data_IF_734039688658
#
_entry.id   IF_734039688658
#
_cell.length_a   1.000
_cell.length_b   1.000
_cell.length_c   1.000
_cell.angle_alpha   90.00
_cell.angle_beta   90.00
_cell.angle_gamma   90.00
#
_symmetry.space_group_name_H-M   'P 1'
#
loop_
_entity.id
_entity.type
_entity.pdbx_description
1 polymer ?
#
# COMPACT_ATOMS: atom_id res chain seq x y z
N UNK A 1 27.88 -15.53 68.19
CA UNK A 1 27.67 -15.33 66.76
C UNK A 1 27.73 -16.67 65.89
N UNK A 2 26.64 -16.69 65.05
CA UNK A 2 26.21 -18.04 64.28
C UNK A 2 27.26 -17.38 63.01
N UNK A 3 27.90 -18.75 62.55
CA UNK A 3 28.28 -18.57 61.55
C UNK A 3 27.94 -19.05 60.10
N UNK A 4 26.86 -18.68 59.33
CA UNK A 4 26.83 -18.50 58.38
C UNK A 4 27.91 -19.56 57.21
N UNK A 5 27.95 -20.68 56.84
CA UNK A 5 28.87 -21.43 56.16
C UNK A 5 27.96 -21.43 54.49
N UNK A 6 28.53 -21.07 53.64
CA UNK A 6 27.72 -20.82 52.42
C UNK A 6 27.24 -22.70 51.85
N UNK A 7 27.97 -23.27 52.71
CA UNK A 7 27.33 -24.69 52.39
C UNK A 7 25.73 -25.23 53.08
N UNK A 8 25.63 -24.08 54.07
CA UNK A 8 24.17 -24.21 55.02
C UNK A 8 23.11 -23.42 54.33
N UNK A 9 23.45 -23.32 52.93
CA UNK A 9 22.07 -22.51 51.97
C UNK A 9 21.87 -23.89 51.06
N UNK A 10 20.14 -23.80 51.44
CA UNK A 10 19.75 -25.01 50.49
C UNK A 10 18.66 -24.41 49.71
N UNK A 11 18.60 -24.94 48.18
CA UNK A 11 17.90 -24.38 47.60
C UNK A 11 16.14 -24.50 48.11
N UNK A 12 15.39 -23.31 48.14
CA UNK A 12 14.31 -23.43 48.30
C UNK A 12 12.84 -24.55 47.65
N UNK A 13 12.23 -25.10 48.03
CA UNK A 13 11.72 -25.51 47.06
C UNK A 13 10.57 -25.17 46.55
N UNK A 14 10.25 -25.80 45.08
CA UNK A 14 9.32 -24.71 43.85
C UNK A 14 8.76 -25.78 43.08
N UNK A 15 7.95 -26.64 43.97
CA UNK A 15 7.52 -27.91 42.95
C UNK A 15 5.89 -26.93 42.44
N UNK A 16 5.14 -26.05 43.29
CA UNK A 16 4.45 -25.28 42.90
C UNK A 16 4.44 -24.42 41.90
N UNK A 17 5.53 -24.52 41.47
CA UNK A 17 5.36 -23.15 40.49
C UNK A 17 6.92 -24.19 38.96
N UNK A 18 6.95 -25.34 39.41
CA UNK A 18 7.74 -25.85 38.07
C UNK A 18 6.84 -26.17 37.26
N UNK A 19 6.88 -26.49 35.98
CA UNK A 19 5.95 -27.51 34.87
C UNK A 19 6.04 -28.49 35.17
N UNK A 20 4.49 -29.63 34.81
CA UNK A 20 4.30 -31.00 35.17
C UNK A 20 5.88 -31.70 34.38
N UNK A 21 6.12 -31.12 33.62
CA UNK A 21 7.13 -32.05 33.06
C UNK A 21 8.78 -32.02 33.55
N UNK A 22 8.57 -31.31 34.72
CA UNK A 22 10.11 -31.40 35.58
C UNK A 22 9.80 -31.23 36.95
N UNK A 23 8.61 -31.52 37.99
CA UNK A 23 8.62 -31.96 38.94
C UNK A 23 8.87 -33.24 39.66
N UNK A 24 9.19 -34.06 38.96
CA UNK A 24 10.07 -35.75 39.24
C UNK A 24 11.50 -35.09 39.60
N UNK A 25 12.15 -34.67 40.32
CA UNK A 25 13.63 -34.79 40.62
C UNK A 25 14.59 -35.77 40.47
N UNK A 26 14.18 -37.59 40.38
CA UNK A 26 14.66 -38.09 39.80
C UNK A 26 14.89 -38.68 38.05
N UNK A 27 13.76 -38.15 37.72
CA UNK A 27 14.20 -37.76 36.02
C UNK A 27 15.01 -36.73 35.27
N UNK A 28 15.29 -36.88 34.17
CA UNK A 28 16.30 -36.24 33.38
C UNK A 28 15.10 -34.90 32.79
N UNK A 29 15.43 -33.75 33.13
CA UNK A 29 14.56 -32.71 32.20
C UNK A 29 15.29 -32.60 30.83
N UNK A 30 15.94 -32.97 30.41
CA UNK A 30 16.81 -32.84 29.10
C UNK A 30 15.43 -33.48 27.50
N UNK A 31 14.58 -34.67 27.91
CA UNK A 31 13.61 -35.14 27.29
C UNK A 31 12.26 -33.84 27.03
N UNK A 32 12.14 -33.13 27.70
CA UNK A 32 11.04 -32.24 28.42
C UNK A 32 11.63 -30.67 28.01
N UNK A 33 12.71 -30.55 27.52
CA UNK A 33 13.05 -28.96 27.32
C UNK A 33 12.94 -28.15 25.63
N UNK A 34 12.64 -29.04 24.49
CA UNK A 34 12.56 -28.65 23.75
C UNK A 34 11.01 -28.13 23.42
N UNK A 35 10.31 -29.30 24.08
CA UNK A 35 8.83 -29.07 23.88
C UNK A 35 8.50 -27.63 24.85
N UNK A 36 9.12 -27.75 26.07
CA UNK A 36 8.91 -26.46 26.70
C UNK A 36 9.18 -24.81 26.42
N UNK A 37 10.74 -25.15 25.68
CA UNK A 37 11.07 -24.09 24.67
C UNK A 37 10.01 -23.88 23.49
N UNK A 38 9.99 -24.54 23.01
CA UNK A 38 8.93 -24.46 21.77
C UNK A 38 7.31 -23.75 21.97
N UNK A 39 7.51 -24.32 23.11
CA UNK A 39 5.99 -23.40 23.51
C UNK A 39 5.96 -22.23 23.65
N UNK A 40 6.80 -21.65 24.34
CA UNK A 40 7.30 -20.61 25.03
C UNK A 40 7.63 -19.56 23.55
N UNK A 41 8.59 -19.94 22.82
CA UNK A 41 8.82 -19.56 21.38
C UNK A 41 8.00 -19.39 20.39
N UNK A 42 6.70 -20.22 20.53
CA UNK A 42 5.45 -20.14 19.96
C UNK A 42 4.72 -19.28 20.31
N UNK A 43 4.49 -18.65 21.57
CA UNK A 43 3.24 -17.94 21.54
C UNK A 43 3.99 -16.71 21.70
N UNK A 44 5.54 -16.46 21.31
CA UNK A 44 5.94 -14.95 21.35
C UNK A 44 6.45 -14.64 19.93
N UNK A 45 6.09 -15.95 19.01
CA UNK A 45 6.03 -15.62 17.56
C UNK A 45 4.59 -15.60 16.95
N UNK A 46 3.54 -16.34 17.55
CA UNK A 46 1.90 -15.74 17.10
C UNK A 46 1.87 -14.42 17.75
N UNK A 47 2.00 -14.01 18.97
CA UNK A 47 1.47 -12.69 19.45
C UNK A 47 2.66 -11.53 18.22
N UNK A 48 3.84 -11.76 18.13
CA UNK A 48 4.93 -11.21 17.05
C UNK A 48 3.74 -10.62 15.73
N UNK A 49 3.90 -11.69 15.24
CA UNK A 49 2.84 -11.89 14.07
C UNK A 49 1.31 -11.11 14.13
N UNK A 50 0.25 -11.33 15.13
CA UNK A 50 -0.95 -10.79 15.06
C UNK A 50 -0.21 -9.43 15.11
N UNK A 51 0.71 -8.57 16.15
CA UNK A 51 1.03 -7.06 16.27
C UNK A 51 1.79 -6.91 14.73
N UNK A 52 2.49 -7.39 14.15
CA UNK A 52 2.57 -7.19 12.89
C UNK A 52 1.66 -6.93 11.80
N UNK A 53 0.77 -7.40 11.63
CA UNK A 53 -0.31 -7.65 11.27
C UNK A 53 -1.24 -6.14 11.54
N UNK A 54 -1.37 -6.38 12.72
CA UNK A 54 -2.13 -4.87 13.27
C UNK A 54 -1.81 -3.89 12.93
N UNK A 55 -0.41 -3.46 13.15
CA UNK A 55 0.90 -2.83 13.12
C UNK A 55 0.65 -1.82 10.99
N UNK A 56 1.02 -3.39 10.44
CA UNK A 56 0.80 -3.04 9.07
C UNK A 56 -0.61 -2.21 8.72
N UNK A 57 -1.92 -2.74 9.06
CA UNK A 57 -2.90 -2.19 8.68
C UNK A 57 -3.56 -0.63 9.64
N UNK A 58 -2.86 -0.51 10.47
CA UNK A 58 -2.76 1.03 11.23
C UNK A 58 -1.83 1.44 9.92
N UNK A 59 -0.94 1.17 10.07
CA UNK A 59 0.43 2.22 9.54
C UNK A 59 -0.51 2.63 7.77
N UNK A 60 -0.48 1.55 7.12
CA UNK A 60 -1.35 1.66 5.99
C UNK A 60 -2.73 2.24 6.02
N UNK A 61 -3.84 2.55 6.99
CA UNK A 61 -4.56 3.24 6.98
C UNK A 61 -4.23 4.60 7.16
N UNK A 62 -3.48 4.98 8.04
CA UNK A 62 -2.69 6.48 8.11
C UNK A 62 -2.39 6.55 6.98
N UNK A 63 -1.41 6.14 6.59
CA UNK A 63 -0.61 6.63 4.69
C UNK A 63 -1.59 6.76 3.64
N UNK A 64 -2.78 5.72 4.01
CA UNK A 64 -4.43 5.88 2.96
C UNK A 64 -4.65 7.25 2.91
N UNK A 65 -4.68 7.28 4.45
CA UNK A 65 -5.79 8.87 5.04
C UNK A 65 -4.44 10.43 4.39
N UNK A 66 -3.55 10.19 3.96
CA UNK A 66 -3.05 11.17 3.43
C UNK A 66 -3.17 11.17 2.05
N UNK A 67 -3.37 10.45 1.36
CA UNK A 67 -3.69 9.71 -0.44
C UNK A 67 -4.75 10.98 -0.82
N UNK A 68 -4.88 11.23 -2.13
CA UNK A 68 -6.48 11.61 -2.59
C UNK A 68 -7.54 10.67 -1.97
N UNK A 69 -8.02 12.16 -1.27
CA UNK A 69 -9.49 11.30 -0.78
C UNK A 69 -10.63 11.41 -1.93
N UNK A 70 -11.69 10.44 -1.71
CA UNK A 70 -12.29 10.01 -2.45
C UNK A 70 -13.11 11.22 -3.17
N UNK A 71 -13.62 12.49 -3.05
CA UNK A 71 -13.95 13.59 -3.29
C UNK A 71 -13.07 14.31 -4.73
N UNK A 72 -12.02 14.18 -4.44
CA UNK A 72 -10.71 14.17 -5.36
C UNK A 72 -11.09 13.29 -6.52
N UNK A 73 -10.60 11.86 -5.74
CA UNK A 73 -10.72 10.81 -7.12
C UNK A 73 -12.18 10.97 -7.69
N UNK A 74 -13.43 11.51 -7.08
CA UNK A 74 -14.57 11.38 -8.25
C UNK A 74 -14.12 12.44 -9.20
N UNK A 75 -13.32 13.64 -8.58
CA UNK A 75 -12.84 14.24 -10.05
C UNK A 75 -12.22 14.00 -11.00
N UNK A 76 -11.71 12.88 -10.80
CA UNK A 76 -11.00 12.77 -11.74
C UNK A 76 -11.28 11.96 -13.01
N UNK A 77 -12.68 11.94 -12.80
CA UNK A 77 -13.30 11.83 -14.44
C UNK A 77 -14.29 12.60 -14.62
N UNK A 78 -14.68 13.20 -15.50
CA UNK A 78 -15.46 14.18 -15.89
C UNK A 78 -16.48 14.10 -17.39
N UNK A 79 -17.42 13.66 -17.59
CA UNK A 79 -18.59 13.29 -18.39
C UNK A 79 -18.41 14.24 -19.43
N UNK A 80 -18.52 14.76 -20.74
CA UNK A 80 -18.77 15.87 -21.91
C UNK A 80 -19.43 15.75 -22.48
N UNK A 81 -20.35 16.12 -22.98
CA UNK A 81 -21.42 16.19 -23.63
C UNK A 81 -21.40 16.69 -25.36
N UNK A 82 -20.34 15.94 -25.75
CA UNK A 82 -20.05 15.92 -26.93
C UNK A 82 -21.02 17.21 -28.44
N UNK A 83 -22.43 16.65 -28.22
CA UNK A 83 -22.80 17.09 -29.15
C UNK A 83 -23.40 18.48 -28.90
N UNK A 84 -22.77 19.47 -27.76
CA UNK A 84 -22.95 20.85 -27.31
C UNK A 84 -22.03 21.92 -28.04
N UNK A 85 -20.94 20.90 -28.40
CA UNK A 85 -19.62 21.62 -29.19
C UNK A 85 -19.85 21.87 -30.42
N UNK A 86 -20.15 22.98 -31.16
CA UNK A 86 -19.97 23.29 -32.37
C UNK A 86 -18.98 23.24 -33.33
N UNK A 87 -18.62 23.03 -34.43
CA UNK A 87 -17.85 22.61 -35.38
C UNK A 87 -16.67 23.57 -35.28
N UNK A 88 -15.61 23.81 -35.38
CA UNK A 88 -14.76 24.77 -35.28
C UNK A 88 -14.58 25.46 -33.88
N UNK A 89 -15.02 24.69 -32.76
CA UNK A 89 -15.45 25.93 -31.51
C UNK A 89 -14.25 25.49 -30.39
N UNK A 90 -13.13 25.64 -29.84
CA UNK A 90 -12.51 25.14 -28.53
C UNK A 90 -13.18 25.22 -27.10
N UNK A 91 -13.49 24.60 -26.53
CA UNK A 91 -14.28 25.39 -25.62
C UNK A 91 -13.19 24.43 -23.83
N UNK A 92 -13.28 25.44 -23.23
CA UNK A 92 -12.49 25.24 -22.22
C UNK A 92 -13.02 24.67 -20.54
N UNK A 93 -12.77 23.32 -20.22
CA UNK A 93 -12.99 23.18 -18.74
C UNK A 93 -11.92 22.87 -17.83
N UNK A 94 -12.84 23.19 -16.78
CA UNK A 94 -11.73 22.85 -15.31
C UNK A 94 -11.87 21.55 -15.25
N UNK A 95 -10.20 20.77 -15.00
CA UNK A 95 -10.36 19.39 -15.19
C UNK A 95 -9.06 19.30 -14.19
N UNK A 96 -9.11 18.82 -13.05
CA UNK A 96 -8.02 18.36 -12.04
C UNK A 96 -7.52 20.04 -11.44
N UNK A 97 -7.80 20.81 -11.27
CA UNK A 97 -7.70 22.01 -11.65
C UNK A 97 -6.54 22.66 -12.54
N UNK A 98 -6.81 22.20 -13.93
CA UNK A 98 -5.85 22.56 -15.02
C UNK A 98 -6.78 22.76 -16.08
N UNK A 99 -7.03 23.61 -17.14
CA UNK A 99 -7.60 23.33 -18.05
C UNK A 99 -7.55 22.80 -18.77
N UNK A 100 -8.49 21.70 -19.24
CA UNK A 100 -8.80 20.97 -19.93
C UNK A 100 -9.53 21.64 -21.94
N UNK A 101 -8.98 21.51 -22.55
CA UNK A 101 -9.29 21.57 -23.95
C UNK A 101 -9.76 20.28 -25.17
N UNK A 102 -10.59 21.04 -25.30
CA UNK A 102 -11.69 19.96 -26.07
C UNK A 102 -12.35 21.01 -27.16
N UNK A 103 -11.66 20.52 -28.35
CA UNK A 103 -12.15 20.98 -30.12
C UNK A 103 -12.88 20.08 -30.33
N UNK A 104 -13.99 20.65 -31.52
CA UNK A 104 -14.39 19.75 -32.28
C UNK A 104 -13.92 20.60 -34.00
N UNK A 105 -13.06 19.44 -34.27
CA UNK A 105 -12.12 20.35 -35.83
C UNK A 105 -13.04 20.08 -37.03
N UNK A 106 -12.79 21.22 -37.79
CA UNK A 106 -13.32 20.75 -39.31
C UNK A 106 -12.67 20.08 -40.38
N UNK A 107 -13.35 19.37 -41.11
CA UNK A 107 -12.48 19.08 -42.27
C UNK A 107 -11.34 19.53 -42.95
N UNK A 108 -11.18 20.86 -42.79
CA UNK A 108 -10.05 21.38 -43.70
C UNK A 108 -8.77 21.01 -42.60
N UNK A 109 -9.67 22.01 -41.10
CA UNK A 109 -8.20 21.29 -40.35
C UNK A 109 -7.65 20.23 -40.04
N UNK A 110 -8.51 19.15 -40.00
CA UNK A 110 -7.82 17.85 -39.92
C UNK A 110 -7.06 17.45 -41.57
N UNK A 111 -7.14 17.83 -42.59
CA UNK A 111 -6.24 17.72 -43.52
C UNK A 111 -5.15 18.80 -43.60
N UNK A 112 -5.40 19.66 -43.03
CA UNK A 112 -4.03 20.52 -42.96
C UNK A 112 -3.12 19.76 -42.08
N UNK A 113 -3.90 19.43 -40.46
CA UNK A 113 -2.88 18.90 -39.46
C UNK A 113 -2.51 17.39 -39.97
N UNK A 114 -2.80 16.51 -40.71
CA UNK A 114 -2.28 15.68 -41.46
C UNK A 114 -1.29 15.96 -42.52
N UNK A 115 -1.19 16.75 -43.22
CA UNK A 115 0.33 17.06 -43.84
C UNK A 115 1.57 17.84 -43.53
N UNK A 116 1.45 17.88 -42.26
CA UNK A 116 2.33 18.64 -41.47
C UNK A 116 3.84 17.22 -41.59
N UNK A 117 4.55 17.94 -42.30
CA UNK A 117 5.71 16.86 -41.92
C UNK A 117 6.44 16.93 -40.90
N UNK A 118 6.58 15.78 -40.14
CA UNK A 118 6.72 15.40 -39.19
C UNK A 118 8.47 16.19 -38.39
N UNK A 119 9.24 16.08 -39.65
CA UNK A 119 11.12 16.43 -39.45
C UNK A 119 11.33 17.29 -39.43
N UNK A 120 10.41 18.28 -39.62
CA UNK A 120 9.83 20.18 -38.71
C UNK A 120 9.83 20.03 -37.38
N UNK A 121 9.15 19.38 -36.55
CA UNK A 121 8.65 19.39 -35.55
C UNK A 121 9.76 19.19 -34.63
N UNK A 122 9.59 19.63 -33.40
CA UNK A 122 10.65 20.07 -32.10
C UNK A 122 10.07 18.32 -31.55
N UNK A 123 8.89 17.97 -31.59
CA UNK A 123 8.25 16.81 -31.29
C UNK A 123 7.53 16.48 -32.30
N UNK A 124 8.09 15.17 -32.31
CA UNK A 124 7.38 14.58 -33.62
C UNK A 124 6.51 13.50 -33.79
N UNK A 125 5.10 14.13 -33.90
CA UNK A 125 4.25 13.23 -33.39
C UNK A 125 3.09 13.38 -34.61
N UNK A 126 2.87 11.87 -34.92
CA UNK A 126 1.62 12.33 -36.18
C UNK A 126 0.20 12.51 -35.84
N UNK A 127 -0.31 13.20 -36.13
CA UNK A 127 -1.69 13.52 -35.77
C UNK A 127 -2.59 12.71 -35.46
N UNK A 128 -2.41 11.56 -35.81
CA UNK A 128 -3.93 10.41 -35.61
C UNK A 128 -3.24 9.68 -34.67
N UNK A 129 -1.64 9.55 -34.13
CA UNK A 129 -1.14 9.45 -32.84
C UNK A 129 -1.79 9.88 -31.88
N UNK A 130 -2.08 11.07 -31.93
CA UNK A 130 -2.86 12.03 -30.45
C UNK A 130 -3.99 12.34 -30.08
N UNK A 131 -4.95 11.61 -31.35
CA UNK A 131 -6.28 11.93 -30.86
C UNK A 131 -6.55 10.07 -31.32
N UNK A 132 -8.35 9.94 -30.53
CA UNK A 132 -8.91 8.51 -30.96
C UNK A 132 -9.31 8.83 -31.70
N UNK A 133 -10.18 9.62 -32.12
CA UNK A 133 -11.30 10.40 -33.44
C UNK A 133 -10.73 11.83 -33.83
N UNK A 134 -10.85 11.56 -35.61
CA UNK A 134 -10.42 12.69 -35.80
C UNK A 134 -11.11 13.88 -35.85
N UNK A 135 -12.33 13.81 -35.49
CA UNK A 135 -12.92 14.83 -35.43
C UNK A 135 -13.09 15.52 -34.01
N UNK A 136 -11.92 15.08 -32.97
CA UNK A 136 -11.77 15.60 -31.75
C UNK A 136 -10.75 15.75 -30.84
N UNK A 137 -9.76 16.72 -30.78
CA UNK A 137 -9.02 16.75 -30.25
C UNK A 137 -9.16 17.92 -28.74
#
# INVERSE_FOLDING_TARGET
>A
SVRFLHSDVTVPEFSDYRRPEVADSTKSSQPSDEARKTYSYLVTGITTVATAYVAKNVVSQFVSSMSATADVLAMSKIEVKLSEIPEGKNVCFKWRGKPLFIRHRTASEIEQEAAVELSELRDPQHDLDRVKKPEWA
#
